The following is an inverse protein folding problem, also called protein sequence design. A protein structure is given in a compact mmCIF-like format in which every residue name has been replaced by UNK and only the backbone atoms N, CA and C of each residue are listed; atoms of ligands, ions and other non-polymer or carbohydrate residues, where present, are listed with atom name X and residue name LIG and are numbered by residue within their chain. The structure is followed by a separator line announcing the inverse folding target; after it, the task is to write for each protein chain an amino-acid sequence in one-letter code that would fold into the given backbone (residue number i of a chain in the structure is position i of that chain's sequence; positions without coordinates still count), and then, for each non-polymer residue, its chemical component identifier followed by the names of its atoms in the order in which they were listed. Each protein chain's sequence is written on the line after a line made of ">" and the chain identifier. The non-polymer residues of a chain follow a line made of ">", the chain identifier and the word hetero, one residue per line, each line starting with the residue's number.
data_IF_044918819683
#
_entry.id   IF_044918819683
#
_cell.length_a   1.000
_cell.length_b   1.000
_cell.length_c   1.000
_cell.angle_alpha   90.00
_cell.angle_beta   90.00
_cell.angle_gamma   90.00
#
_symmetry.space_group_name_H-M   'P 1'
#
loop_
_entity.id
_entity.type
_entity.pdbx_description
1 polymer ?
#
# COMPACT_ATOMS: atom_id res chain seq x y z
N UNK A 1 2.28 37.70 23.28
CA UNK A 1 1.91 36.56 23.09
C UNK A 1 2.55 35.40 21.69
N UNK A 2 3.40 34.37 22.25
CA UNK A 2 4.11 33.22 21.70
C UNK A 2 3.33 33.33 20.28
N UNK A 3 3.63 33.16 19.35
CA UNK A 3 3.03 32.58 18.03
C UNK A 3 3.64 31.18 18.19
N UNK A 4 2.54 29.77 18.23
CA UNK A 4 2.56 28.74 18.64
C UNK A 4 2.74 28.26 16.89
N UNK A 5 4.20 28.03 16.98
CA UNK A 5 4.76 27.26 15.95
C UNK A 5 4.18 25.69 15.26
N UNK A 6 3.00 25.70 14.82
CA UNK A 6 2.09 24.86 14.51
C UNK A 6 3.12 23.82 14.01
N UNK A 7 3.56 23.09 14.82
CA UNK A 7 4.75 21.81 14.32
C UNK A 7 4.00 20.65 13.46
N UNK A 8 3.48 21.12 12.45
CA UNK A 8 2.76 20.15 11.42
C UNK A 8 4.36 18.85 11.05
N UNK A 9 3.53 17.66 11.69
CA UNK A 9 4.67 16.43 11.61
C UNK A 9 4.25 16.23 9.95
N UNK A 10 5.51 16.64 8.85
CA UNK A 10 4.84 16.44 7.15
C UNK A 10 5.99 15.10 7.24
N UNK A 11 4.96 14.26 7.22
CA UNK A 11 5.49 12.74 5.94
C UNK A 11 6.17 12.66 4.42
N UNK A 12 6.95 12.87 3.91
CA UNK A 12 7.46 12.55 2.68
C UNK A 12 7.94 11.57 2.57
N UNK A 13 7.30 11.36 1.22
CA UNK A 13 7.73 9.92 0.43
C UNK A 13 7.52 10.37 -0.70
N UNK A 14 8.95 9.78 -1.18
CA UNK A 14 9.45 9.71 -2.34
C UNK A 14 8.89 8.53 -3.49
N UNK A 15 8.12 9.10 -4.69
CA UNK A 15 7.90 7.77 -5.42
C UNK A 15 9.40 7.17 -5.96
N UNK A 16 10.36 8.09 -6.25
CA UNK A 16 11.48 7.34 -6.79
C UNK A 16 12.10 6.06 -5.68
N UNK A 17 11.83 6.53 -4.53
CA UNK A 17 12.57 5.71 -3.69
C UNK A 17 11.83 4.51 -3.16
N UNK A 18 9.80 4.44 -3.55
CA UNK A 18 9.41 3.44 -3.43
C UNK A 18 10.09 2.82 -4.67
N UNK A 19 10.20 3.07 -5.88
CA UNK A 19 10.09 2.38 -7.17
C UNK A 19 11.62 1.56 -7.01
N UNK A 20 12.48 2.17 -6.34
CA UNK A 20 13.83 1.17 -6.31
C UNK A 20 13.82 0.17 -4.90
N UNK A 21 12.71 -0.11 -4.17
CA UNK A 21 12.89 -1.36 -3.19
C UNK A 21 12.55 -2.54 -4.25
N UNK A 22 12.91 -3.21 -3.68
CA UNK A 22 12.40 -4.66 -4.25
C UNK A 22 10.84 -5.08 -3.96
N UNK A 23 9.88 -6.35 -4.60
CA UNK A 23 9.27 -6.24 -4.54
C UNK A 23 8.73 -7.00 -3.37
N UNK A 24 9.49 -7.42 -2.43
CA UNK A 24 9.53 -8.15 -1.38
C UNK A 24 9.47 -6.74 -0.16
N UNK A 25 10.43 -5.74 -0.12
CA UNK A 25 10.82 -4.65 0.66
C UNK A 25 9.31 -3.73 0.27
N UNK A 26 8.80 -3.81 -1.17
CA UNK A 26 7.53 -2.77 -0.98
C UNK A 26 6.45 -3.61 -0.56
N UNK A 27 6.35 -4.68 -0.47
CA UNK A 27 5.37 -5.29 0.62
C UNK A 27 5.36 -5.95 1.89
N UNK A 28 6.43 -5.60 2.67
CA UNK A 28 6.92 -5.28 4.45
C UNK A 28 6.51 -4.19 4.35
N UNK A 29 6.81 -2.43 3.78
CA UNK A 29 6.73 -1.61 3.53
C UNK A 29 5.31 -1.40 3.74
N UNK A 30 4.62 -1.93 2.53
CA UNK A 30 3.10 -1.60 2.20
C UNK A 30 2.00 -2.35 3.45
N UNK A 31 2.54 -3.86 3.70
CA UNK A 31 2.36 -3.99 5.29
C UNK A 31 2.56 -2.75 6.47
N UNK A 32 3.46 -3.02 6.60
CA UNK A 32 3.99 -1.60 7.96
C UNK A 32 2.75 -0.02 7.95
N UNK A 33 2.90 0.37 6.83
CA UNK A 33 2.29 1.40 6.03
C UNK A 33 1.04 1.48 6.43
N UNK A 34 0.06 -0.32 6.18
CA UNK A 34 -1.11 -0.29 6.53
C UNK A 34 -1.29 -0.77 7.67
N UNK A 35 -0.49 -1.40 8.47
CA UNK A 35 -0.76 -1.54 10.22
C UNK A 35 -0.99 -0.17 10.73
N UNK A 36 -0.30 0.97 10.02
CA UNK A 36 -0.13 2.20 10.96
C UNK A 36 -1.38 3.16 10.76
N UNK A 37 -1.56 2.41 8.80
CA UNK A 37 -3.53 3.62 9.00
C UNK A 37 -4.61 3.25 9.86
N UNK A 38 -4.32 1.57 10.10
CA UNK A 38 -5.08 0.88 11.08
C UNK A 38 -5.23 0.98 12.21
N UNK A 39 -4.21 1.17 12.65
CA UNK A 39 -3.82 1.91 14.50
C UNK A 39 -4.82 3.69 14.28
N UNK A 40 -4.44 4.12 13.48
CA UNK A 40 -4.97 5.70 13.39
C UNK A 40 -6.56 5.50 13.41
N UNK A 41 -6.91 4.60 12.24
CA UNK A 41 -7.96 4.68 12.24
C UNK A 41 -9.12 4.33 13.70
N UNK A 42 -8.22 3.23 14.23
CA UNK A 42 -8.70 2.76 15.52
C UNK A 42 -8.48 4.11 16.37
N UNK A 43 -7.79 5.18 16.92
CA UNK A 43 -7.84 6.43 17.10
C UNK A 43 -8.95 7.72 16.88
N UNK A 44 -9.52 7.80 15.81
CA UNK A 44 -10.38 8.39 14.70
C UNK A 44 -11.62 7.68 15.80
N UNK A 45 -11.92 6.45 15.71
CA UNK A 45 -12.91 5.71 15.94
C UNK A 45 -13.25 5.78 17.86
N UNK A 46 -12.38 6.30 18.44
CA UNK A 46 -12.23 6.64 20.20
C UNK A 46 -13.04 7.45 20.25
N UNK A 47 -14.33 7.29 21.02
CA UNK A 47 -15.43 8.52 21.63
C UNK A 47 -14.65 9.67 22.07
N UNK A 48 -13.29 9.64 22.58
CA UNK A 48 -12.58 11.08 22.99
C UNK A 48 -11.91 11.90 21.65
N UNK A 49 -11.82 11.19 20.63
CA UNK A 49 -11.49 12.02 19.48
C UNK A 49 -12.45 12.69 18.70
N UNK A 50 -12.32 13.90 18.98
CA UNK A 50 -13.21 15.12 18.69
C UNK A 50 -13.02 16.53 18.22
N UNK A 51 -13.25 17.16 17.54
CA UNK A 51 -12.99 18.48 17.50
C UNK A 51 -11.95 18.70 16.32
N UNK A 52 -10.72 19.83 16.92
CA UNK A 52 -9.71 19.72 16.14
C UNK A 52 -8.75 18.69 16.05
N UNK A 53 -8.93 17.58 17.26
CA UNK A 53 -7.95 16.48 17.32
C UNK A 53 -8.62 15.51 16.11
N UNK A 54 -9.60 15.62 16.12
CA UNK A 54 -10.38 14.33 14.86
C UNK A 54 -10.01 14.75 13.80
N UNK A 55 -10.20 16.27 13.36
CA UNK A 55 -9.69 16.73 12.18
C UNK A 55 -8.34 16.83 11.73
N UNK A 56 -7.18 16.76 12.56
CA UNK A 56 -5.50 16.45 12.71
C UNK A 56 -5.47 14.93 12.45
N UNK A 57 -6.33 14.05 13.23
CA UNK A 57 -5.98 12.81 12.94
C UNK A 57 -6.63 11.86 11.45
N UNK A 58 -7.54 12.59 11.36
CA UNK A 58 -8.31 12.59 9.70
C UNK A 58 -7.50 13.08 8.65
N UNK A 59 -6.28 14.10 8.84
CA UNK A 59 -5.77 14.59 7.50
C UNK A 59 -4.21 13.79 8.21
N UNK A 60 -3.85 13.24 8.73
CA UNK A 60 -3.13 12.07 9.14
C UNK A 60 -3.16 10.87 8.38
N UNK A 61 -4.51 10.58 8.26
CA UNK A 61 -4.69 9.27 7.55
C UNK A 61 -4.76 9.50 6.79
N UNK A 62 -5.01 10.30 5.82
CA UNK A 62 -5.19 10.82 4.36
C UNK A 62 -4.00 10.71 3.83
N UNK A 63 -3.04 11.20 4.65
CA UNK A 63 -1.57 11.00 4.17
C UNK A 63 -0.87 9.15 4.69
N UNK A 64 -1.76 8.23 4.92
CA UNK A 64 -1.29 7.02 4.80
C UNK A 64 -2.31 6.40 3.93
N UNK A 65 -2.98 6.71 4.05
CA UNK A 65 -3.77 6.40 2.32
C UNK A 65 -3.11 6.34 1.18
N UNK A 66 -2.51 7.76 0.99
CA UNK A 66 -1.83 8.51 -0.59
C UNK A 66 -1.01 7.61 -0.34
N UNK A 67 0.23 7.40 0.69
CA UNK A 67 1.37 6.63 0.69
C UNK A 67 0.77 5.26 0.00
N UNK A 68 0.19 4.40 0.67
CA UNK A 68 -0.56 3.25 0.28
C UNK A 68 -0.60 3.15 -1.29
N UNK A 69 -1.77 3.99 -1.92
CA UNK A 69 -1.94 3.86 -3.34
C UNK A 69 -0.84 4.59 -3.93
N UNK A 70 -0.15 5.37 -3.42
CA UNK A 70 1.26 5.62 -4.08
C UNK A 70 2.45 4.10 -4.08
N UNK A 71 2.36 3.62 -2.89
CA UNK A 71 3.61 1.55 -3.18
C UNK A 71 2.54 0.80 -3.93
N UNK A 72 1.30 0.85 -4.13
CA UNK A 72 0.40 0.11 -5.03
C UNK A 72 0.58 0.20 -6.18
N UNK A 73 0.29 1.54 -6.60
CA UNK A 73 0.51 1.88 -8.06
C UNK A 73 2.47 1.64 -8.74
N UNK A 74 3.24 1.77 -7.62
CA UNK A 74 4.33 1.18 -7.61
C UNK A 74 4.22 -0.72 -8.19
N UNK A 75 3.53 -1.30 -7.17
CA UNK A 75 3.42 -2.37 -7.54
C UNK A 75 2.79 -3.22 -8.77
N UNK A 76 1.44 -1.97 -9.19
CA UNK A 76 1.10 -2.33 -10.56
C UNK A 76 1.55 -2.20 -11.64
N UNK A 77 2.60 -1.17 -11.74
CA UNK A 77 3.46 -0.60 -12.91
C UNK A 77 4.69 -1.94 -12.92
N UNK A 78 5.27 -2.60 -11.67
CA UNK A 78 6.15 -2.95 -11.75
C UNK A 78 5.82 -4.66 -12.75
N UNK A 79 7.08 -4.72 -13.63
CA UNK A 79 7.09 -6.12 -14.73
C UNK A 79 8.20 -6.92 -14.08
N UNK A 80 7.34 -7.97 -13.58
CA UNK A 80 8.78 -9.38 -12.36
C UNK A 80 9.92 -9.19 -13.67
N UNK A 81 10.87 -9.50 -13.38
CA UNK A 81 12.10 -10.35 -14.19
C UNK A 81 12.14 -11.83 -13.94
N UNK A 82 11.75 -12.09 -12.48
CA UNK A 82 11.89 -13.68 -11.85
C UNK A 82 10.21 -13.98 -11.62
N UNK A 83 10.36 -15.81 -11.11
CA UNK A 83 8.83 -16.04 -10.74
C UNK A 83 8.83 -15.60 -9.57
N UNK A 84 9.87 -15.31 -8.34
CA UNK A 84 9.74 -14.73 -6.89
C UNK A 84 9.31 -13.83 -7.12
N UNK A 85 9.35 -12.62 -8.40
CA UNK A 85 8.83 -11.21 -8.30
C UNK A 85 8.00 -11.29 -8.75
N UNK A 86 6.86 -12.01 -9.74
CA UNK A 86 6.10 -12.21 -9.93
C UNK A 86 5.11 -12.77 -8.14
N UNK A 87 5.36 -13.59 -7.98
CA UNK A 87 4.61 -14.03 -6.74
C UNK A 87 4.66 -12.87 -5.59
N UNK A 88 5.57 -11.94 -5.24
CA UNK A 88 6.01 -10.97 -4.53
C UNK A 88 5.22 -10.31 -5.11
N UNK A 89 5.04 -9.98 -6.29
CA UNK A 89 4.16 -8.58 -6.78
C UNK A 89 2.93 -8.67 -6.55
N UNK A 90 2.18 -10.13 -7.06
CA UNK A 90 1.13 -10.54 -6.36
C UNK A 90 0.46 -10.63 -5.07
N UNK A 91 1.35 -11.10 -4.11
CA UNK A 91 1.31 -10.48 -2.45
C UNK A 91 0.82 -8.84 -2.23
N UNK A 92 1.72 -8.49 -3.65
CA UNK A 92 1.53 -6.65 -2.79
C UNK A 92 -0.10 -6.14 -3.70
N UNK A 93 -0.39 -6.73 -4.24
CA UNK A 93 -1.45 -6.54 -4.95
C UNK A 93 -3.23 -7.30 -4.24
N UNK A 94 -2.66 -8.57 -3.83
CA UNK A 94 -3.69 -9.26 -3.41
C UNK A 94 -4.07 -8.62 -1.55
N UNK A 95 -2.81 -8.13 -1.41
CA UNK A 95 -3.05 -7.88 0.35
C UNK A 95 -3.79 -6.47 0.18
N UNK A 96 -3.31 -5.43 -1.08
CA UNK A 96 -4.38 -4.09 -1.08
C UNK A 96 -5.65 -4.26 -1.31
N UNK A 97 -5.95 -5.27 -2.22
CA UNK A 97 -7.41 -6.11 -2.42
C UNK A 97 -8.39 -6.49 -1.44
N UNK A 98 -7.66 -7.62 -0.36
CA UNK A 98 -8.01 -7.99 1.03
C UNK A 98 -8.29 -6.87 1.74
N UNK A 99 -7.83 -5.81 1.83
CA UNK A 99 -7.98 -4.48 2.61
C UNK A 99 -8.93 -3.56 2.18
N UNK A 100 -9.15 -3.65 1.04
CA UNK A 100 -10.43 -2.54 -0.10
C UNK A 100 -11.70 -3.31 0.28
N UNK A 101 -11.96 -4.20 0.84
CA UNK A 101 -13.00 -5.30 0.76
C UNK A 101 -14.05 -5.48 -0.58
N UNK A 102 -13.02 -5.14 -1.44
CA UNK A 102 -13.63 -4.74 -3.23
C UNK A 102 -14.16 -6.12 -3.69
N UNK A 103 -15.22 -6.20 -4.62
CA UNK A 103 -16.39 -6.73 -4.96
C UNK A 103 -15.53 -7.93 -5.79
N UNK A 104 -16.40 -9.39 -5.97
CA UNK A 104 -15.73 -10.11 -6.81
C UNK A 104 -14.76 -10.44 -8.17
N UNK A 105 -15.59 -9.02 -8.60
CA UNK A 105 -14.96 -9.26 -10.19
C UNK A 105 -13.31 -8.22 -9.87
N UNK A 106 -13.20 -7.71 -8.52
CA UNK A 106 -11.50 -6.84 -8.69
C UNK A 106 -10.42 -7.79 -8.69
N UNK A 107 -11.28 -8.90 -7.95
CA UNK A 107 -10.43 -10.17 -7.43
C UNK A 107 -9.99 -10.88 -9.01
N UNK A 108 -11.18 -11.17 -9.72
CA UNK A 108 -11.05 -11.91 -11.05
C UNK A 108 -9.90 -11.12 -11.59
N UNK A 109 -9.83 -9.79 -11.89
CA UNK A 109 -8.84 -9.38 -12.64
C UNK A 109 -7.42 -9.12 -12.12
N UNK A 110 -7.49 -9.50 -10.49
CA UNK A 110 -6.07 -9.80 -10.20
C UNK A 110 -5.55 -10.98 -10.78
N UNK A 111 -6.42 -12.08 -10.53
CA UNK A 111 -5.98 -13.67 -10.89
C UNK A 111 -5.33 -13.83 -11.87
N UNK A 112 -6.47 -12.85 -13.40
CA UNK A 112 -5.64 -12.76 -14.97
C UNK A 112 -4.22 -12.10 -14.49
N UNK A 113 -4.22 -11.61 -13.99
CA UNK A 113 -3.35 -10.38 -13.91
C UNK A 113 -1.96 -11.08 -13.43
N UNK A 114 -2.15 -11.95 -12.21
CA UNK A 114 -0.75 -12.58 -11.71
C UNK A 114 -1.24 -13.95 -13.30
N UNK A 115 -1.72 -14.61 -13.23
CA UNK A 115 -1.61 -15.86 -14.64
C UNK A 115 -0.87 -15.19 -15.76
N UNK A 116 -0.94 -14.03 -16.26
CA UNK A 116 -0.38 -13.14 -17.07
C UNK A 116 1.52 -13.06 -17.01
N UNK A 117 1.58 -12.41 -15.69
CA UNK A 117 3.10 -12.06 -15.01
C UNK A 117 3.97 -13.87 -14.90
N UNK A 118 2.74 -14.83 -14.58
CA UNK A 118 3.55 -16.15 -14.24
C UNK A 118 3.64 -16.61 -16.05
N UNK A 119 2.57 -16.61 -16.61
CA UNK A 119 2.93 -17.55 -17.84
C UNK A 119 4.33 -17.20 -18.78
N UNK A 120 5.32 -16.19 -19.01
CA UNK A 120 6.39 -16.25 -19.63
C UNK A 120 7.18 -17.58 -18.49
N UNK A 121 7.27 -17.49 -17.30
CA UNK A 121 8.11 -18.65 -16.52
C UNK A 121 7.42 -20.42 -16.39
N UNK A 122 6.28 -20.75 -16.74
CA UNK A 122 5.59 -21.75 -16.72
C UNK A 122 6.12 -22.27 -17.98
N UNK A 123 6.58 -21.60 -19.37
CA UNK A 123 7.03 -22.14 -20.49
C UNK A 123 8.36 -22.84 -20.22
N UNK A 124 9.07 -22.71 -19.59
CA UNK A 124 10.22 -23.42 -19.44
C UNK A 124 10.78 -24.39 -18.25
N UNK A 125 9.17 -24.75 -17.83
CA UNK A 125 9.03 -26.27 -16.65
C UNK A 125 8.99 -27.27 -17.02
N UNK A 126 9.24 -27.68 -18.54
CA UNK A 126 9.12 -28.84 -19.02
C UNK A 126 10.34 -29.08 -20.11
N UNK A 127 11.58 -29.21 -19.15
CA UNK A 127 12.41 -29.96 -19.76
C UNK A 127 13.30 -30.77 -18.68
#
# INVERSE_FOLDING_TARGET
>A
MKSSVNDSVVIRVSRHAISSLSMRELDTFLAAVTAANDAINGVLNQPRCGGDVYRQVEAFQDGFNKIIDLAIGVGKEATPATLDEAEERAFVLIHHQAGLRDDFQSIGNLVDQMRRDMEPFMKGATE
#
